data_IF_241289846460
#
_entry.id   IF_241289846460
#
_cell.length_a   1.000
_cell.length_b   1.000
_cell.length_c   1.000
_cell.angle_alpha   90.00
_cell.angle_beta   90.00
_cell.angle_gamma   90.00
#
_symmetry.space_group_name_H-M   'P 1'
#
loop_
_entity.id
_entity.type
_entity.pdbx_description
1 polymer ?
#
# COMPACT_ATOMS: atom_id res chain seq x y z
N UNK A 1 -2.51 0.55 -7.52
CA UNK A 1 -3.83 1.28 -6.75
C UNK A 1 -4.47 -0.11 -6.68
N UNK A 2 -5.74 -0.06 -6.27
CA UNK A 2 -6.34 -1.14 -6.05
C UNK A 2 -7.41 -1.06 -7.48
N UNK A 3 -8.39 -2.19 -7.03
CA UNK A 3 -9.57 -2.39 -8.38
C UNK A 3 -10.66 -2.49 -8.03
N UNK A 4 -11.66 -2.09 -8.97
CA UNK A 4 -13.26 -1.76 -8.78
C UNK A 4 -13.51 0.00 -8.73
N UNK A 5 -14.45 0.39 -7.85
CA UNK A 5 -15.44 1.61 -8.29
C UNK A 5 -14.40 2.56 -7.50
N UNK A 6 -13.70 2.43 -6.29
CA UNK A 6 -12.56 3.47 -5.94
C UNK A 6 -11.64 3.23 -6.43
N UNK A 7 -10.98 2.74 -7.17
CA UNK A 7 -9.50 2.24 -7.96
C UNK A 7 -9.28 3.92 -9.02
N UNK A 8 -8.30 4.46 -8.01
CA UNK A 8 -7.76 5.70 -9.27
C UNK A 8 -7.61 5.77 -10.18
N UNK A 9 -7.50 4.48 -11.27
CA UNK A 9 -7.73 4.31 -12.53
C UNK A 9 -9.29 4.69 -13.23
N UNK A 10 -10.32 4.07 -12.34
CA UNK A 10 -11.22 4.08 -12.39
C UNK A 10 -11.97 5.18 -12.27
N UNK A 11 -11.72 6.24 -11.42
CA UNK A 11 -12.30 7.30 -11.05
C UNK A 11 -11.65 8.56 -11.34
N UNK A 12 -10.50 8.44 -12.03
CA UNK A 12 -9.71 9.43 -12.99
C UNK A 12 -9.53 9.09 -14.50
N UNK A 13 -8.61 7.75 -14.76
CA UNK A 13 -8.64 7.16 -15.30
C UNK A 13 -7.33 7.63 -16.43
N UNK A 14 -8.27 8.19 -17.79
CA UNK A 14 -7.16 8.87 -18.62
C UNK A 14 -7.04 10.16 -18.31
N UNK A 15 -7.53 11.24 -17.31
CA UNK A 15 -7.19 12.19 -16.99
C UNK A 15 -6.29 12.63 -16.31
N UNK A 16 -5.94 11.51 -15.57
CA UNK A 16 -4.89 11.24 -14.39
C UNK A 16 -3.55 11.39 -15.41
N UNK A 17 -3.60 10.68 -16.35
CA UNK A 17 -2.24 9.99 -16.99
C UNK A 17 -2.39 11.39 -18.22
N UNK A 18 -3.13 12.46 -18.76
CA UNK A 18 -3.14 13.22 -19.28
C UNK A 18 -2.17 14.13 -18.52
N UNK A 19 -2.80 14.75 -17.22
CA UNK A 19 -1.79 15.58 -16.47
C UNK A 19 -0.71 15.27 -16.25
N UNK A 20 -0.39 13.90 -15.66
CA UNK A 20 0.95 13.59 -15.35
C UNK A 20 1.73 13.63 -16.52
N UNK A 21 1.16 13.65 -17.74
CA UNK A 21 2.15 13.84 -19.05
C UNK A 21 2.96 15.01 -19.68
N UNK A 22 1.99 16.00 -18.80
CA UNK A 22 2.01 17.24 -18.72
C UNK A 22 3.26 18.11 -18.05
N UNK A 23 3.84 17.16 -16.87
CA UNK A 23 4.76 17.28 -15.60
C UNK A 23 5.78 17.14 -16.03
N UNK A 24 6.35 16.88 -17.13
CA UNK A 24 7.76 16.24 -18.01
C UNK A 24 7.90 15.09 -16.96
N UNK A 25 7.85 14.80 -15.92
CA UNK A 25 8.13 13.49 -15.12
C UNK A 25 7.92 12.15 -16.24
N UNK A 26 9.12 11.06 -16.21
CA UNK A 26 8.64 9.65 -16.27
C UNK A 26 7.38 9.04 -15.21
N UNK A 27 6.64 8.54 -16.17
CA UNK A 27 5.36 8.05 -15.66
C UNK A 27 5.46 6.41 -15.59
N UNK A 28 4.98 5.97 -14.70
CA UNK A 28 5.17 4.74 -14.64
C UNK A 28 3.31 3.78 -14.33
N UNK A 29 2.47 3.83 -15.15
CA UNK A 29 1.00 3.04 -14.72
C UNK A 29 1.75 2.21 -14.90
N UNK A 30 0.75 1.26 -13.34
CA UNK A 30 1.04 -0.02 -12.78
C UNK A 30 -0.73 -0.59 -12.07
N UNK A 31 -1.24 -0.77 -13.25
CA UNK A 31 -2.50 -1.10 -12.63
C UNK A 31 -2.70 -2.26 -11.69
N UNK A 32 -3.39 -3.16 -11.04
CA UNK A 32 -3.57 -3.94 -10.02
C UNK A 32 -3.71 -5.18 -11.33
N UNK A 33 -2.95 -6.32 -10.28
CA UNK A 33 -2.93 -7.76 -11.51
C UNK A 33 -4.62 -7.80 -11.85
N UNK A 34 -5.52 -7.83 -10.85
CA UNK A 34 -6.42 -8.00 -10.95
C UNK A 34 -7.74 -6.91 -12.02
N UNK A 35 -6.86 -6.14 -12.31
CA UNK A 35 -7.64 -4.88 -13.19
C UNK A 35 -7.88 -5.51 -14.45
N UNK A 36 -6.52 -6.44 -15.06
CA UNK A 36 -6.51 -7.04 -16.46
C UNK A 36 -7.22 -7.93 -16.44
N UNK A 37 -7.93 -8.68 -15.75
CA UNK A 37 -9.23 -9.64 -15.85
C UNK A 37 -10.58 -9.17 -15.48
N UNK A 38 -10.95 -8.19 -14.44
CA UNK A 38 -12.13 -7.68 -14.26
C UNK A 38 -12.07 -6.70 -15.00
N UNK A 39 -11.57 -5.66 -15.33
CA UNK A 39 -11.29 -4.38 -16.21
C UNK A 39 -11.03 -4.28 -17.20
N UNK A 40 -11.08 -5.54 -17.94
CA UNK A 40 -9.85 -5.70 -19.34
C UNK A 40 -10.45 -4.27 -20.13
N UNK A 41 -12.07 -4.45 -20.81
CA UNK A 41 -12.01 -3.37 -21.60
C UNK A 41 -11.75 -1.61 -21.00
N UNK A 42 -11.80 -1.40 -19.81
CA UNK A 42 -11.19 -0.40 -19.70
C UNK A 42 -9.95 -0.34 -19.74
N UNK A 43 -8.46 -1.19 -19.31
CA UNK A 43 -7.77 -0.84 -19.12
C UNK A 43 -7.19 -0.62 -20.67
N UNK A 44 -7.62 -1.42 -21.80
CA UNK A 44 -7.22 -1.83 -22.85
C UNK A 44 -7.09 -0.47 -23.51
N UNK A 45 -8.49 0.12 -23.78
CA UNK A 45 -8.95 1.92 -23.71
C UNK A 45 -8.25 2.71 -23.91
N UNK A 46 -7.56 2.68 -22.16
CA UNK A 46 -6.68 3.47 -21.75
C UNK A 46 -4.93 3.21 -22.01
N UNK A 47 -4.61 1.84 -22.41
CA UNK A 47 -3.58 1.53 -22.92
C UNK A 47 -3.60 1.96 -24.43
N UNK A 48 -4.18 1.87 -25.11
CA UNK A 48 -4.35 1.84 -26.65
C UNK A 48 -4.48 3.57 -26.66
N UNK A 49 -5.28 4.49 -25.51
CA UNK A 49 -4.97 5.78 -25.93
C UNK A 49 -3.57 6.24 -25.33
N UNK A 50 -3.09 5.51 -24.46
CA UNK A 50 -2.24 6.24 -24.04
C UNK A 50 -0.79 5.31 -24.04
N UNK A 51 -0.76 4.42 -25.03
CA UNK A 51 0.69 3.65 -25.44
C UNK A 51 2.01 4.05 -25.07
N UNK A 52 3.10 2.83 -24.77
CA UNK A 52 4.09 2.95 -24.22
C UNK A 52 4.85 3.82 -24.77
N UNK A 53 5.82 5.02 -24.20
CA UNK A 53 6.76 6.24 -25.01
C UNK A 53 7.76 6.39 -24.47
N UNK A 54 9.08 7.22 -24.25
CA UNK A 54 10.36 7.71 -23.52
C UNK A 54 9.36 7.99 -22.15
N UNK A 55 8.34 8.56 -22.20
CA UNK A 55 7.93 9.33 -21.00
C UNK A 55 6.80 8.66 -19.90
N UNK A 56 6.22 7.32 -20.96
CA UNK A 56 5.12 6.47 -20.29
C UNK A 56 5.71 5.17 -20.39
N UNK A 57 5.17 4.28 -19.01
CA UNK A 57 5.79 3.04 -19.32
C UNK A 57 4.53 2.26 -18.50
N UNK A 58 3.72 1.57 -18.95
CA UNK A 58 3.36 0.17 -18.79
C UNK A 58 3.77 -0.99 -17.72
N UNK A 59 4.01 -1.04 -16.40
CA UNK A 59 4.00 -1.98 -15.74
C UNK A 59 3.45 -3.13 -15.77
N UNK A 60 3.72 -4.29 -16.14
CA UNK A 60 2.86 -5.11 -15.74
C UNK A 60 3.61 -6.58 -15.29
N UNK A 61 4.79 -6.37 -14.10
CA UNK A 61 5.24 -7.39 -13.94
C UNK A 61 4.23 -7.59 -12.24
N UNK A 62 4.99 -9.13 -11.82
CA UNK A 62 3.72 -9.59 -11.13
C UNK A 62 4.16 -8.43 -9.78
N UNK A 63 5.74 -8.80 -9.07
CA UNK A 63 6.49 -8.60 -8.13
C UNK A 63 6.33 -6.59 -8.30
N UNK A 64 5.88 -6.42 -7.35
CA UNK A 64 6.42 -4.35 -7.53
C UNK A 64 7.02 -4.17 -6.90
N UNK A 65 7.99 -4.58 -6.01
CA UNK A 65 9.37 -4.39 -5.85
C UNK A 65 10.43 -3.83 -6.13
N UNK A 66 10.65 -3.62 -7.77
CA UNK A 66 11.64 -3.02 -8.09
C UNK A 66 10.88 -2.03 -9.11
N UNK A 67 9.50 -1.68 -9.10
CA UNK A 67 9.14 -0.37 -9.40
C UNK A 67 9.32 0.39 -8.59
N UNK A 68 8.86 0.17 -7.41
CA UNK A 68 8.66 0.60 -6.03
C UNK A 68 9.92 1.35 -5.71
N UNK A 69 11.09 0.28 -5.92
CA UNK A 69 12.13 0.93 -5.59
C UNK A 69 12.40 1.98 -6.65
N UNK A 70 12.74 1.75 -7.71
CA UNK A 70 12.96 3.08 -8.47
C UNK A 70 11.91 4.45 -9.11
N UNK A 71 10.81 4.40 -8.06
CA UNK A 71 9.88 5.40 -8.67
C UNK A 71 10.19 6.43 -7.48
N UNK A 72 10.14 7.81 -7.35
CA UNK A 72 10.81 8.44 -6.78
C UNK A 72 9.50 9.37 -5.77
N UNK A 73 8.14 8.74 -6.53
CA UNK A 73 6.53 9.39 -5.46
C UNK A 73 5.93 8.11 -6.34
N UNK A 74 4.84 8.01 -5.03
CA UNK A 74 3.45 7.02 -5.95
C UNK A 74 2.48 7.72 -5.46
N UNK A 75 1.26 7.58 -6.45
CA UNK A 75 0.07 7.97 -6.56
C UNK A 75 -0.59 7.03 -6.49
N UNK A 76 -1.33 7.05 -5.38
CA UNK A 76 -2.42 5.80 -5.31
C UNK A 76 -3.48 6.23 -4.76
N UNK A 77 -4.51 4.87 -4.83
CA UNK A 77 -5.94 5.16 -3.73
C UNK A 77 -4.98 4.96 -2.57
N UNK A 78 -6.51 3.99 -1.58
CA UNK A 78 -6.08 3.62 -0.05
C UNK A 78 -5.59 2.05 -0.47
N UNK A 79 -4.59 1.70 -1.24
CA UNK A 79 -4.21 0.72 -1.53
C UNK A 79 -3.10 0.66 -0.31
N UNK A 80 -2.15 -1.01 0.05
CA UNK A 80 -2.12 -1.02 1.00
C UNK A 80 -0.65 -0.67 0.22
N UNK A 81 -0.14 -0.98 -0.57
CA UNK A 81 1.00 -0.67 -0.91
C UNK A 81 1.66 0.52 -0.96
N UNK A 82 0.72 1.64 -0.49
CA UNK A 82 1.40 3.03 0.38
C UNK A 82 2.18 2.58 0.97
N UNK A 83 1.63 1.61 2.35
CA UNK A 83 2.60 1.19 3.31
C UNK A 83 4.10 0.85 2.78
N UNK A 84 4.25 -0.15 2.03
CA UNK A 84 5.68 -0.31 1.60
C UNK A 84 6.00 0.43 1.03
N UNK A 85 5.22 1.16 0.06
CA UNK A 85 6.28 2.62 -0.51
C UNK A 85 6.80 3.11 0.53
N UNK A 86 5.90 3.72 1.43
CA UNK A 86 6.47 4.84 2.54
C UNK A 86 7.16 4.47 3.55
N UNK A 87 7.15 3.19 4.11
CA UNK A 87 7.46 2.75 4.73
C UNK A 87 9.00 1.97 5.00
N UNK A 88 8.99 1.39 3.41
CA UNK A 88 10.10 0.27 3.17
C UNK A 88 11.18 1.38 2.78
N UNK A 89 10.79 1.89 1.27
CA UNK A 89 11.67 2.83 0.62
C UNK A 89 11.91 4.13 1.28
N UNK A 90 11.23 4.99 2.43
CA UNK A 90 10.98 6.21 2.52
C UNK A 90 10.97 7.47 1.64
N UNK A 91 9.73 7.28 0.88
CA UNK A 91 9.56 8.02 0.00
C UNK A 91 8.01 8.52 0.14
N UNK A 92 7.66 9.71 -0.49
CA UNK A 92 6.36 10.44 -0.27
C UNK A 92 5.46 9.48 -1.36
N UNK A 93 4.09 9.48 -1.00
CA UNK A 93 3.09 9.64 -1.48
C UNK A 93 2.13 10.49 -1.90
N UNK A 94 0.79 10.54 -3.00
CA UNK A 94 0.01 11.62 -3.18
C UNK A 94 -0.83 10.14 -3.44
N UNK A 95 -2.16 10.31 -2.36
CA UNK A 95 -2.92 9.60 -2.14
C UNK A 95 -4.52 9.95 -2.38
N UNK A 96 -5.62 9.39 -3.60
CA UNK A 96 -6.39 9.86 -3.97
C UNK A 96 -7.44 10.13 -2.88
N UNK A 97 -8.51 11.59 -3.13
CA UNK A 97 -9.11 11.52 -2.08
C UNK A 97 -10.80 10.20 -2.52
N UNK A 98 -10.56 9.21 -2.15
CA UNK A 98 -11.75 8.12 -2.16
C UNK A 98 -12.51 8.01 -1.05
N UNK A 99 -13.88 7.50 -1.23
CA UNK A 99 -14.27 7.14 -0.22
C UNK A 99 -14.35 6.27 -0.01
N UNK A 100 -13.89 5.31 1.69
CA UNK A 100 -13.96 4.06 1.99
C UNK A 100 -15.18 3.61 2.12
N UNK A 101 -16.12 2.77 1.24
CA UNK A 101 -17.15 1.97 1.86
C UNK A 101 -16.56 0.95 2.85
N UNK A 102 -17.01 1.43 4.22
CA UNK A 102 -16.70 0.06 5.66
C UNK A 102 -17.92 -0.83 5.69
N UNK A 103 -18.73 -0.79 4.82
CA UNK A 103 -19.74 -2.04 4.43
C UNK A 103 -19.60 -3.50 4.84
N UNK A 104 -18.69 -3.35 3.47
CA UNK A 104 -17.96 -4.85 3.19
C UNK A 104 -17.25 -5.52 3.90
N UNK A 105 -16.44 -4.80 5.07
CA UNK A 105 -15.67 -5.19 6.07
C UNK A 105 -16.05 -5.23 7.01
N UNK A 106 -17.49 -5.08 7.38
CA UNK A 106 -18.20 -5.20 8.43
C UNK A 106 -17.21 -4.00 10.01
N UNK A 107 -16.92 -3.25 9.54
CA UNK A 107 -16.28 -1.94 10.10
C UNK A 107 -17.37 -0.46 10.37
N UNK A 108 -18.33 -1.02 10.17
CA UNK A 108 -19.53 0.46 10.48
C UNK A 108 -19.81 0.79 11.83
N UNK A 109 -19.57 -0.15 13.10
CA UNK A 109 -19.33 0.15 13.83
C UNK A 109 -18.07 0.20 14.76
N UNK A 110 -17.10 1.12 14.13
CA UNK A 110 -15.81 1.46 14.35
C UNK A 110 -16.08 3.09 14.41
N UNK A 111 -16.14 3.57 15.54
CA UNK A 111 -16.23 5.25 15.66
C UNK A 111 -15.08 6.08 15.91
N UNK A 112 -13.77 5.30 15.74
CA UNK A 112 -12.30 5.49 14.90
C UNK A 112 -12.29 5.04 13.91
N UNK A 113 -11.38 6.80 12.81
CA UNK A 113 -11.01 6.41 11.85
C UNK A 113 -9.52 5.41 12.11
N UNK A 114 -9.60 4.59 11.06
CA UNK A 114 -8.57 3.55 10.71
C UNK A 114 -6.95 4.00 10.93
N UNK A 115 -6.12 3.55 11.02
CA UNK A 115 -4.91 4.04 11.33
C UNK A 115 -4.22 4.62 10.01
N UNK A 116 -5.18 3.44 9.33
CA UNK A 116 -3.80 3.52 7.53
C UNK A 116 -4.88 4.91 6.94
N UNK A 117 -5.89 5.37 7.38
CA UNK A 117 -6.47 6.50 6.83
C UNK A 117 -5.88 7.68 7.47
N UNK A 118 -6.02 8.07 9.03
CA UNK A 118 -5.46 8.91 9.67
C UNK A 118 -4.10 9.68 9.32
N UNK A 119 -3.20 7.81 9.17
CA UNK A 119 -1.85 8.85 8.87
C UNK A 119 -1.29 9.06 7.53
N UNK A 120 -2.22 9.09 6.39
CA UNK A 120 -2.02 9.36 4.94
C UNK A 120 -1.84 10.68 4.85
N UNK A 121 -2.76 11.65 5.43
CA UNK A 121 -1.74 13.73 5.78
C UNK A 121 -0.67 13.78 6.29
N UNK A 122 -0.21 12.98 6.75
CA UNK A 122 1.38 12.66 7.63
C UNK A 122 2.45 12.32 6.46
N UNK A 123 2.07 11.51 5.63
CA UNK A 123 2.96 11.01 5.08
C UNK A 123 3.15 11.44 3.49
N UNK A 124 1.68 12.16 2.82
CA UNK A 124 1.99 12.74 1.88
C UNK A 124 0.58 13.55 1.58
N UNK A 125 0.19 13.96 0.08
CA UNK A 125 -0.70 14.79 -0.19
C UNK A 125 -1.95 14.17 -0.59
N UNK A 126 -3.10 14.98 -0.30
CA UNK A 126 -4.45 14.44 -0.95
C UNK A 126 -4.66 14.89 -2.71
N UNK A 127 -5.30 14.03 -3.16
CA UNK A 127 -5.73 14.08 -4.88
C UNK A 127 -6.65 13.96 -4.86
N UNK A 128 -7.50 15.44 -5.35
CA UNK A 128 -8.44 15.87 -5.10
C UNK A 128 -8.96 16.16 -7.15
N UNK A 129 -10.30 16.05 -7.32
CA UNK A 129 -10.53 16.45 -8.66
C UNK A 129 -9.97 18.13 -9.05
N UNK A 130 -10.45 18.88 -7.68
CA UNK A 130 -10.01 20.15 -7.67
C UNK A 130 -8.34 20.64 -8.15
N UNK A 131 -7.45 19.61 -7.33
CA UNK A 131 -6.52 20.03 -7.59
C UNK A 131 -5.77 19.22 -8.28
N UNK A 132 -6.19 18.79 -9.42
CA UNK A 132 -5.67 17.64 -10.20
C UNK A 132 -4.59 18.49 -11.26
N UNK A 133 -5.20 19.20 -11.55
CA UNK A 133 -4.58 20.22 -12.22
C UNK A 133 -3.43 20.96 -12.05
N UNK A 134 -3.13 20.61 -10.88
CA UNK A 134 -1.97 21.43 -10.06
C UNK A 134 -1.07 20.48 -9.79
N UNK A 135 -1.06 19.31 -10.44
CA UNK A 135 -0.71 17.99 -10.10
C UNK A 135 0.86 18.20 -10.13
N UNK A 136 1.65 19.16 -10.73
CA UNK A 136 2.98 19.65 -10.87
C UNK A 136 3.55 19.68 -9.51
N UNK A 137 2.96 20.60 -9.03
CA UNK A 137 3.24 21.42 -7.66
C UNK A 137 3.17 20.64 -6.64
N UNK A 138 2.11 20.14 -6.58
CA UNK A 138 1.95 18.93 -5.88
C UNK A 138 3.12 17.92 -5.34
N UNK A 139 3.24 16.74 -6.96
CA UNK A 139 4.55 16.05 -6.64
C UNK A 139 5.94 17.07 -5.99
N UNK A 140 6.17 18.23 -6.22
CA UNK A 140 7.34 19.10 -6.13
C UNK A 140 7.44 19.23 -5.02
N UNK A 141 5.78 19.80 -4.31
CA UNK A 141 6.16 19.89 -2.86
C UNK A 141 6.31 18.53 -1.86
N UNK A 142 5.57 17.42 -2.55
CA UNK A 142 6.12 16.31 -1.94
C UNK A 142 7.27 15.64 -1.25
N UNK A 143 7.71 15.95 -2.56
CA UNK A 143 9.32 15.46 -2.93
C UNK A 143 10.37 16.61 -1.56
N UNK A 144 9.91 17.70 -1.34
CA UNK A 144 10.97 18.35 -0.92
C UNK A 144 10.46 19.07 0.56
N UNK A 145 8.66 18.82 0.86
CA UNK A 145 8.34 19.45 2.30
C UNK A 145 8.82 18.07 3.04
N UNK A 146 9.72 18.78 4.03
CA UNK A 146 10.56 17.71 5.46
C UNK A 146 9.39 17.60 6.17
N UNK A 147 7.87 17.99 6.29
CA UNK A 147 6.73 17.34 7.32
C UNK A 147 6.55 16.24 6.32
N UNK A 148 6.75 15.56 5.52
CA UNK A 148 6.12 14.47 4.60
C UNK A 148 7.46 13.33 5.55
N UNK A 149 8.47 13.80 5.16
CA UNK A 149 9.84 12.61 5.74
C UNK A 149 9.81 12.33 7.49
N UNK A 150 9.43 13.25 8.20
CA UNK A 150 9.11 13.53 9.81
C UNK A 150 7.78 12.76 9.65
N UNK A 151 7.07 12.36 9.47
CA UNK A 151 5.38 11.88 9.31
C UNK A 151 5.95 10.21 8.70
N UNK A 152 6.49 10.54 7.85
CA UNK A 152 7.27 8.81 7.51
C UNK A 152 7.69 8.16 8.82
N UNK A 153 8.74 8.89 9.20
CA UNK A 153 9.77 8.55 10.43
C UNK A 153 8.79 8.22 12.08
N UNK A 154 7.65 8.99 11.93
CA UNK A 154 6.82 8.45 13.25
C UNK A 154 5.89 7.73 12.75
N UNK A 155 5.30 7.36 11.78
CA UNK A 155 4.65 6.11 11.36
C UNK A 155 5.31 5.19 11.18
N UNK A 156 6.64 4.92 10.89
CA UNK A 156 7.49 3.81 11.36
C UNK A 156 7.52 3.99 12.78
N UNK A 157 8.03 4.57 13.75
CA UNK A 157 7.64 4.31 14.88
C UNK A 157 6.77 4.14 15.68
N UNK A 158 5.38 4.24 15.05
CA UNK A 158 4.09 3.85 15.73
C UNK A 158 3.83 2.26 15.23
N UNK A 159 4.65 1.92 14.28
CA UNK A 159 3.78 0.59 13.89
C UNK A 159 4.83 -0.35 13.85
N UNK A 160 6.71 -0.28 13.92
CA UNK A 160 7.55 -0.74 14.04
C UNK A 160 8.56 -1.48 14.97
N UNK A 161 7.84 -2.10 15.72
CA UNK A 161 8.68 -2.73 17.13
C UNK A 161 9.76 -2.76 16.78
N UNK A 162 10.53 -3.52 15.74
CA UNK A 162 11.87 -4.27 15.96
C UNK A 162 12.17 -4.94 14.57
N UNK A 163 12.74 -3.93 13.71
CA UNK A 163 13.26 -3.32 12.72
C UNK A 163 14.03 -4.80 11.92
N UNK A 164 14.34 -5.35 11.00
CA UNK A 164 14.98 -6.10 11.00
C UNK A 164 14.78 -7.74 11.52
N UNK A 165 14.36 -7.84 13.05
CA UNK A 165 14.36 -8.94 13.91
C UNK A 165 13.10 -9.33 13.70
N UNK A 166 11.91 -8.99 12.97
CA UNK A 166 10.85 -9.65 12.87
C UNK A 166 10.83 -11.40 12.73
N UNK A 167 11.78 -12.06 11.61
CA UNK A 167 12.09 -13.35 11.39
C UNK A 167 12.70 -14.13 12.88
N UNK A 168 13.94 -13.75 13.16
CA UNK A 168 14.08 -14.13 14.18
C UNK A 168 13.08 -14.16 15.40
N UNK A 169 12.59 -13.29 16.19
CA UNK A 169 12.02 -13.21 16.95
C UNK A 169 10.50 -14.57 16.93
N UNK A 170 9.71 -14.46 15.47
CA UNK A 170 8.58 -15.03 15.39
C UNK A 170 9.51 -16.87 15.30
N UNK A 171 10.47 -17.13 14.67
CA UNK A 171 10.87 -18.09 14.88
C UNK A 171 11.20 -18.95 16.58
N UNK A 172 11.87 -18.06 17.37
CA UNK A 172 12.28 -17.92 18.57
C UNK A 172 10.93 -18.46 19.47
N UNK A 173 9.83 -17.36 19.42
CA UNK A 173 8.47 -17.54 19.51
C UNK A 173 8.10 -19.27 19.39
N UNK A 174 7.88 -19.55 18.26
CA UNK A 174 7.39 -20.56 17.60
C UNK A 174 8.08 -21.39 18.29
N UNK A 175 9.49 -21.79 18.88
CA UNK A 175 10.22 -22.76 19.15
C UNK A 175 9.53 -22.72 20.53
N UNK A 176 10.05 -21.49 21.58
CA UNK A 176 9.37 -21.68 22.76
C UNK A 176 7.58 -22.21 22.71
N UNK A 177 7.11 -21.74 22.40
CA UNK A 177 5.28 -22.33 22.52
C UNK A 177 5.48 -24.31 22.06
N UNK A 178 6.42 -24.56 20.91
CA UNK A 178 6.69 -25.74 20.97
C UNK A 178 6.69 -27.05 21.82
N UNK A 179 7.69 -25.93 22.69
CA UNK A 179 8.57 -26.76 23.69
C UNK A 179 7.56 -27.15 24.74
N UNK A 180 7.18 -25.80 25.20
CA UNK A 180 5.56 -25.41 25.98
C UNK A 180 4.80 -26.87 25.77
N UNK A 181 4.31 -26.60 24.62
CA UNK A 181 3.27 -27.31 24.30
C UNK A 181 3.55 -29.34 24.19
N UNK A 182 5.10 -29.45 23.64
CA UNK A 182 5.67 -30.81 23.95
C UNK A 182 5.62 -30.75 25.69
N UNK A 183 6.01 -30.41 26.33
CA UNK A 183 6.17 -30.81 27.61
C UNK A 183 4.78 -30.96 28.37
N UNK A 184 3.47 -30.35 27.57
CA UNK A 184 2.34 -30.55 28.34
C UNK A 184 1.53 -31.57 27.93
N UNK A 185 2.32 -32.01 27.09
CA UNK A 185 1.30 -33.62 26.04
C UNK A 185 2.11 -34.43 26.70
N UNK A 186 3.42 -34.93 26.99
CA UNK A 186 4.24 -34.95 27.70
C UNK A 186 3.56 -35.77 29.56
N UNK A 187 2.63 -34.65 30.39
CA UNK A 187 2.51 -34.92 31.53
C UNK A 187 1.36 -35.03 31.57
N UNK A 188 0.24 -34.86 29.94
CA UNK A 188 -0.81 -35.69 29.92
C UNK A 188 -0.61 -37.02 29.51
N UNK A 189 0.08 -37.44 28.93
CA UNK A 189 0.60 -39.14 29.08
C UNK A 189 1.20 -39.82 30.18
N UNK A 190 1.73 -39.09 31.22
CA UNK A 190 2.24 -39.49 32.48
C UNK A 190 1.14 -40.22 33.14
N UNK A 191 0.46 -38.72 33.32
CA UNK A 191 -1.07 -38.46 33.88
C UNK A 191 -1.88 -39.72 33.81
N UNK A 192 -2.00 -40.34 32.51
CA UNK A 192 -2.79 -41.14 31.82
C UNK A 192 -2.41 -42.35 32.26
N UNK A 193 -1.37 -42.55 32.04
CA UNK A 193 -0.57 -43.84 32.44
C UNK A 193 -0.48 -44.44 33.85
N UNK A 194 -0.29 -43.49 35.10
CA UNK A 194 -0.34 -43.57 36.03
C UNK A 194 -1.67 -43.48 36.78
N UNK A 195 -2.87 -43.50 35.87
CA UNK A 195 -4.49 -43.57 36.04
C UNK A 195 -4.56 -44.96 35.76
N UNK A 196 -3.93 -46.11 35.17
CA UNK A 196 -4.16 -47.33 35.03
C UNK A 196 -3.33 -48.25 36.01
N UNK A 197 -2.58 -48.26 36.56
CA UNK A 197 -1.97 -48.77 37.50
C UNK A 197 -3.06 -48.40 38.81
#
# INVERSE_FOLDING_TARGET
PSWGESAILKKYGEKIIEVLLQTGYHVIVRPHPQSFRSETEMIERIMKAYPDSDQLEWNRDNDNYEVLKRSDILISDFSGVIFDFTLIFDKPVIYADTEFDKGPYDAWWLDKECWTFSVLPRIGHVLTPENMNDLKNIIDTCLEDPRYAKGRDEARAETWEHPGEGAVRAVDYLMQKLEEQTEKDRQKVEKQTAKKD
#
